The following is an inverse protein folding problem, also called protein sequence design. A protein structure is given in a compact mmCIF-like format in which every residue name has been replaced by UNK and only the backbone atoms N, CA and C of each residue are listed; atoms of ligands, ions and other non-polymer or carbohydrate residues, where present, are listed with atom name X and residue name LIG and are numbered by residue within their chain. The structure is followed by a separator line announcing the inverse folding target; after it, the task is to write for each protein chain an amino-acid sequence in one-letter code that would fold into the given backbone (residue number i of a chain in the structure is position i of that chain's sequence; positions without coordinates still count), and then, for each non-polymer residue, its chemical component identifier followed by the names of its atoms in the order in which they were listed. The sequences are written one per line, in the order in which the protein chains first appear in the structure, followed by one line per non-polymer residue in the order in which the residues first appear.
data_IF_473293843069
#
_entry.id   IF_473293843069
#
_cell.length_a   1.000
_cell.length_b   1.000
_cell.length_c   1.000
_cell.angle_alpha   90.00
_cell.angle_beta   90.00
_cell.angle_gamma   90.00
#
_symmetry.space_group_name_H-M   'P 1'
#
loop_
_entity.id
_entity.type
_entity.pdbx_description
1 polymer ?
#
# COMPACT_ATOMS: atom_id res chain seq x y z
N UNK A 1 -25.09 11.56 19.22
CA UNK A 1 -24.93 10.35 18.93
C UNK A 1 -23.95 10.47 17.81
N UNK A 2 -23.13 9.53 17.53
CA UNK A 2 -21.51 9.81 17.12
C UNK A 2 -22.54 10.31 15.20
N UNK A 3 -23.37 9.95 14.84
CA UNK A 3 -23.70 10.25 13.28
C UNK A 3 -24.43 11.72 13.40
N UNK A 4 -24.85 12.03 14.53
CA UNK A 4 -24.91 13.80 14.54
C UNK A 4 -23.76 14.18 14.67
N UNK A 5 -22.73 13.93 15.13
CA UNK A 5 -21.30 14.51 15.25
C UNK A 5 -20.95 14.53 13.76
N UNK A 6 -20.98 13.28 13.05
CA UNK A 6 -20.03 13.27 12.11
C UNK A 6 -20.52 14.26 10.93
N UNK A 7 -21.98 14.43 11.03
CA UNK A 7 -23.18 15.77 9.98
C UNK A 7 -22.45 16.75 10.38
N UNK A 8 -22.05 16.86 11.69
CA UNK A 8 -22.29 18.71 11.94
C UNK A 8 -20.44 18.76 11.53
N UNK A 9 -19.61 17.53 11.73
CA UNK A 9 -18.32 17.58 11.31
C UNK A 9 -18.36 18.31 9.58
N UNK A 10 -18.76 17.50 9.15
CA UNK A 10 -19.16 17.51 7.46
C UNK A 10 -19.75 18.71 6.76
N UNK A 11 -20.91 18.75 7.59
CA UNK A 11 -21.43 20.41 7.68
C UNK A 11 -20.54 21.55 7.71
N UNK A 12 -19.24 21.46 8.49
CA UNK A 12 -18.13 22.52 8.76
C UNK A 12 -16.86 22.34 7.50
N UNK A 13 -16.69 21.09 7.71
CA UNK A 13 -15.21 20.84 7.41
C UNK A 13 -15.32 20.10 5.26
N UNK A 14 -16.40 19.81 4.93
CA UNK A 14 -16.56 18.69 4.36
C UNK A 14 -16.42 19.34 2.75
N UNK A 15 -15.60 19.04 1.85
CA UNK A 15 -15.52 19.83 1.13
C UNK A 15 -16.52 19.93 -0.20
N UNK A 16 -17.38 18.59 -0.01
CA UNK A 16 -18.28 18.95 -0.91
C UNK A 16 -19.66 18.97 0.27
N UNK A 17 -19.63 19.89 1.16
CA UNK A 17 -20.86 19.63 2.24
C UNK A 17 -22.43 20.24 1.39
N UNK A 18 -22.17 20.93 0.38
CA UNK A 18 -23.60 21.48 0.01
C UNK A 18 -23.79 20.58 -0.68
N UNK A 19 -23.65 19.04 -0.56
CA UNK A 19 -24.47 17.73 -1.25
C UNK A 19 -24.66 17.41 -0.18
N UNK A 20 -24.67 17.36 0.91
CA UNK A 20 -25.22 16.58 2.09
C UNK A 20 -26.48 16.87 1.98
N UNK A 21 -27.07 15.93 2.29
CA UNK A 21 -29.30 15.54 2.84
C UNK A 21 -29.26 16.47 3.55
N UNK A 22 -30.27 16.95 3.49
CA UNK A 22 -31.06 17.55 4.59
C UNK A 22 -30.56 17.13 6.00
N UNK A 23 -30.73 17.61 7.19
CA UNK A 23 -30.68 16.78 8.54
C UNK A 23 -31.77 16.04 8.85
N UNK A 24 -32.93 16.63 8.56
CA UNK A 24 -34.66 15.54 8.44
C UNK A 24 -34.52 14.67 7.58
N UNK A 25 -33.32 14.21 6.76
CA UNK A 25 -33.43 13.75 5.63
C UNK A 25 -32.64 12.25 6.05
N UNK A 26 -32.09 12.64 7.52
CA UNK A 26 -30.39 11.22 7.62
C UNK A 26 -31.03 10.54 8.45
N UNK A 27 -30.54 9.49 8.37
CA UNK A 27 -30.69 8.61 9.53
C UNK A 27 -29.76 8.70 10.47
N UNK A 28 -29.59 9.47 11.40
CA UNK A 28 -28.54 8.87 12.56
C UNK A 28 -28.79 8.03 13.70
N UNK A 29 -28.67 6.92 12.86
CA UNK A 29 -28.68 5.82 13.91
C UNK A 29 -28.41 4.72 13.14
N UNK A 30 -27.25 5.00 12.22
CA UNK A 30 -26.39 4.28 11.40
C UNK A 30 -25.06 3.28 12.12
N UNK A 31 -24.81 2.31 11.62
CA UNK A 31 -23.01 2.15 11.71
C UNK A 31 -22.13 3.65 10.94
N UNK A 32 -21.56 3.69 11.64
CA UNK A 32 -20.33 5.10 11.42
C UNK A 32 -20.37 4.81 9.80
N UNK A 33 -19.54 3.66 9.47
CA UNK A 33 -19.41 3.73 8.04
C UNK A 33 -20.49 3.22 6.77
N UNK A 34 -21.95 3.31 7.21
CA UNK A 34 -22.85 3.29 6.51
C UNK A 34 -23.43 4.66 6.81
N UNK A 35 -23.33 5.35 7.33
CA UNK A 35 -23.70 6.77 7.62
C UNK A 35 -23.29 7.47 6.59
N UNK A 36 -21.50 7.18 6.58
CA UNK A 36 -20.70 8.12 6.11
C UNK A 36 -21.29 7.78 4.14
N UNK A 37 -21.56 6.61 4.04
CA UNK A 37 -21.75 6.11 2.92
C UNK A 37 -23.15 6.59 1.81
N UNK A 38 -23.68 6.92 3.11
CA UNK A 38 -25.46 7.69 2.34
C UNK A 38 -25.09 8.92 2.33
N UNK A 39 -24.39 9.60 3.08
CA UNK A 39 -24.33 11.04 3.23
C UNK A 39 -23.34 12.00 2.18
N UNK A 40 -22.28 10.95 2.20
CA UNK A 40 -21.53 12.10 1.21
C UNK A 40 -21.53 12.20 -0.19
N UNK A 41 -20.71 12.81 -0.92
CA UNK A 41 -20.85 13.09 -2.18
C UNK A 41 -20.52 12.11 -3.13
N UNK A 42 -21.08 11.78 -4.21
CA UNK A 42 -20.64 10.98 -5.29
C UNK A 42 -19.46 10.85 -6.33
N UNK A 43 -19.30 12.35 -5.64
CA UNK A 43 -17.44 12.84 -6.09
C UNK A 43 -16.39 12.42 -5.33
N UNK A 44 -16.78 11.69 -4.00
CA UNK A 44 -16.01 11.37 -3.25
C UNK A 44 -15.64 10.29 -2.80
N UNK A 45 -14.39 9.98 -3.14
CA UNK A 45 -13.68 8.59 -3.75
C UNK A 45 -13.12 8.60 -2.51
N UNK A 46 -12.52 9.37 -1.69
CA UNK A 46 -11.56 9.36 -0.55
C UNK A 46 -11.57 8.79 1.05
N UNK A 47 -13.13 9.66 1.28
CA UNK A 47 -13.61 9.47 2.66
C UNK A 47 -13.97 8.18 3.26
N UNK A 48 -13.72 8.03 4.38
CA UNK A 48 -13.79 6.45 4.53
C UNK A 48 -14.21 6.87 6.29
N UNK A 49 -14.75 5.69 7.06
CA UNK A 49 -14.17 5.78 8.42
C UNK A 49 -13.41 4.24 8.72
N UNK A 50 -12.69 4.69 9.47
CA UNK A 50 -11.30 4.04 10.12
C UNK A 50 -11.37 3.83 11.81
N UNK A 51 -11.01 2.52 11.94
CA UNK A 51 -11.17 2.43 13.79
C UNK A 51 -9.45 2.53 14.17
N UNK A 52 -9.65 3.69 14.87
CA UNK A 52 -7.97 3.63 15.59
C UNK A 52 -7.88 2.28 16.55
N UNK A 53 -7.06 1.78 16.00
CA UNK A 53 -6.60 0.25 17.32
C UNK A 53 -5.18 0.77 17.71
N UNK A 54 -5.51 0.40 19.40
CA UNK A 54 -4.20 0.82 19.88
C UNK A 54 -2.67 0.03 19.63
N UNK A 55 -3.41 -1.18 19.24
CA UNK A 55 -2.21 -2.15 18.99
C UNK A 55 -2.87 -2.99 17.28
N UNK A 56 -1.55 -3.26 16.59
CA UNK A 56 -1.65 -3.80 15.29
C UNK A 56 -2.62 -5.53 15.49
N UNK A 57 -3.22 -4.98 14.63
CA UNK A 57 -4.20 -6.68 15.16
C UNK A 57 -3.41 -7.67 14.46
N UNK A 58 -3.13 -9.07 14.81
CA UNK A 58 -2.46 -10.13 14.42
C UNK A 58 -2.93 -10.37 13.09
N UNK A 59 -1.82 -10.52 11.98
CA UNK A 59 -1.57 -11.23 10.74
C UNK A 59 -0.56 -11.89 10.63
N UNK A 60 -0.92 -12.60 9.39
CA UNK A 60 -0.12 -14.14 9.07
C UNK A 60 1.25 -12.70 8.16
N UNK A 61 0.98 -11.47 7.84
CA UNK A 61 2.02 -10.50 7.30
C UNK A 61 2.48 -10.83 5.77
N UNK A 62 1.26 -11.12 4.90
CA UNK A 62 1.01 -11.14 3.49
C UNK A 62 0.25 -10.35 2.57
N UNK A 63 0.15 -9.61 1.63
CA UNK A 63 -0.47 -9.48 0.59
C UNK A 63 -0.81 -10.10 -0.67
N UNK A 64 -2.22 -9.85 -0.99
CA UNK A 64 -2.38 -11.12 -1.86
C UNK A 64 -3.48 -10.31 -2.97
N UNK A 65 -3.01 -10.88 -4.54
CA UNK A 65 -3.87 -10.61 -5.37
C UNK A 65 -4.97 -11.88 -5.71
N UNK A 66 -6.47 -12.02 -5.70
CA UNK A 66 -6.96 -12.55 -6.00
C UNK A 66 -7.34 -12.96 -7.61
N UNK A 67 -6.88 -14.37 -8.65
CA UNK A 67 -7.10 -14.24 -9.82
C UNK A 67 -7.51 -16.04 -9.81
N UNK A 68 -8.77 -15.78 -10.58
CA UNK A 68 -10.07 -16.84 -10.75
C UNK A 68 -9.26 -18.15 -11.53
N UNK A 69 -9.75 -19.07 -10.51
CA UNK A 69 -9.06 -20.57 -11.00
C UNK A 69 -9.64 -21.04 -12.15
N UNK A 70 -8.59 -21.61 -13.02
CA UNK A 70 -9.04 -21.49 -14.80
C UNK A 70 -9.84 -23.49 -15.17
N UNK A 71 -9.77 -23.68 -13.80
CA UNK A 71 -10.82 -25.32 -13.72
C UNK A 71 -11.37 -25.04 -12.81
N UNK A 72 -11.93 -24.26 -11.69
CA UNK A 72 -13.14 -24.52 -10.93
C UNK A 72 -13.54 -23.24 -10.40
N UNK A 73 -14.72 -22.53 -11.55
CA UNK A 73 -15.60 -21.61 -11.69
C UNK A 73 -15.85 -20.54 -10.54
N UNK A 74 -16.09 -21.31 -9.43
CA UNK A 74 -16.23 -20.76 -7.75
C UNK A 74 -14.71 -20.70 -7.13
N UNK A 75 -13.68 -21.06 -7.52
CA UNK A 75 -12.28 -20.93 -6.48
C UNK A 75 -11.57 -19.55 -7.20
N UNK A 76 -10.75 -19.22 -6.74
CA UNK A 76 -9.39 -18.33 -6.91
C UNK A 76 -8.29 -18.98 -6.50
N UNK A 77 -6.98 -18.64 -6.74
CA UNK A 77 -5.50 -18.92 -6.21
C UNK A 77 -5.17 -17.63 -6.37
N UNK A 78 -4.86 -17.30 -4.85
CA UNK A 78 -4.01 -15.75 -4.51
C UNK A 78 -2.80 -15.70 -5.22
N UNK A 79 -2.09 -14.54 -5.79
CA UNK A 79 -1.11 -14.36 -5.61
C UNK A 79 -0.25 -13.08 -5.08
N UNK A 80 0.38 -13.96 -4.24
CA UNK A 80 1.14 -13.04 -3.23
C UNK A 80 1.91 -11.63 -3.87
N UNK A 81 1.80 -10.65 -3.08
CA UNK A 81 2.19 -9.25 -3.76
C UNK A 81 3.07 -8.88 -2.85
N UNK A 82 3.17 -9.19 -1.91
CA UNK A 82 4.42 -8.63 -0.57
C UNK A 82 4.25 -9.98 0.70
N UNK A 83 5.23 -9.70 1.18
CA UNK A 83 5.48 -10.34 2.51
C UNK A 83 6.36 -9.60 3.58
N UNK A 84 5.78 -9.18 4.35
CA UNK A 84 6.32 -8.61 5.68
C UNK A 84 7.44 -9.11 6.34
N UNK A 85 8.37 -8.04 6.60
CA UNK A 85 9.79 -8.90 7.14
C UNK A 85 9.47 -9.51 8.77
N UNK A 86 10.29 -10.45 9.08
CA UNK A 86 9.88 -10.89 10.28
C UNK A 86 8.27 -11.44 10.62
N UNK A 87 7.47 -11.60 9.70
CA UNK A 87 6.20 -12.44 9.64
C UNK A 87 6.04 -13.61 10.12
N UNK A 88 4.87 -14.41 10.13
CA UNK A 88 4.78 -15.92 10.24
C UNK A 88 4.99 -16.20 8.50
N UNK A 89 4.37 -15.26 7.59
CA UNK A 89 4.16 -15.58 5.86
C UNK A 89 6.07 -15.52 5.89
N UNK A 90 6.91 -14.76 6.07
CA UNK A 90 8.25 -15.34 5.85
C UNK A 90 9.11 -16.32 6.40
N UNK A 91 8.38 -16.26 7.48
CA UNK A 91 9.15 -17.92 8.69
C UNK A 91 8.20 -19.53 7.95
N UNK A 92 7.26 -18.94 7.17
CA UNK A 92 6.78 -19.95 6.48
C UNK A 92 7.57 -19.98 5.39
N UNK A 93 8.77 -18.94 4.66
CA UNK A 93 9.19 -19.38 3.15
C UNK A 93 8.26 -18.71 2.35
N UNK A 94 7.02 -18.03 2.25
CA UNK A 94 6.23 -16.76 1.64
C UNK A 94 6.99 -15.91 0.87
N UNK A 95 7.09 -16.17 -0.64
CA UNK A 95 7.43 -14.73 -1.11
C UNK A 95 6.77 -14.64 -1.81
N UNK A 96 7.11 -12.98 -2.36
CA UNK A 96 6.30 -12.26 -3.72
C UNK A 96 6.20 -13.19 -4.75
N UNK A 97 4.93 -13.48 -5.76
CA UNK A 97 5.17 -13.68 -6.71
C UNK A 97 4.97 -15.84 -6.71
N UNK A 98 4.91 -16.08 -5.17
CA UNK A 98 4.14 -17.41 -4.79
C UNK A 98 2.79 -17.77 -4.82
N UNK A 99 2.08 -18.52 -5.20
CA UNK A 99 0.85 -18.66 -5.58
C UNK A 99 -0.12 -19.76 -4.73
N UNK A 100 -0.44 -19.57 -3.95
CA UNK A 100 -1.56 -19.93 -3.23
C UNK A 100 -3.16 -20.96 -3.61
N UNK A 101 -3.12 -22.20 -3.82
CA UNK A 101 -4.17 -22.56 -4.46
C UNK A 101 -5.07 -22.73 -3.43
N UNK A 102 -4.74 -23.72 -2.37
CA UNK A 102 -5.76 -23.97 -1.31
C UNK A 102 -4.89 -23.76 0.24
N UNK A 103 -5.93 -23.43 1.02
CA UNK A 103 -5.59 -23.28 2.26
C UNK A 103 -6.12 -24.34 2.81
N UNK A 104 -5.09 -25.33 3.79
CA UNK A 104 -5.77 -26.39 4.42
C UNK A 104 -6.29 -27.23 3.05
N UNK A 105 -7.23 -27.76 3.44
CA UNK A 105 -8.18 -29.26 2.13
C UNK A 105 -9.01 -28.40 1.30
N UNK A 106 -9.21 -26.39 1.53
CA UNK A 106 -10.17 -26.16 0.85
C UNK A 106 -9.62 -24.75 0.00
N UNK A 107 -10.39 -24.95 -1.09
CA UNK A 107 -10.16 -23.72 -2.17
C UNK A 107 -10.77 -22.16 -2.11
N UNK A 108 -10.23 -21.68 -2.22
CA UNK A 108 -10.40 -20.48 -1.84
C UNK A 108 -11.53 -19.73 -2.71
N UNK A 109 -11.83 -18.87 -2.26
CA UNK A 109 -13.06 -18.64 -2.51
C UNK A 109 -13.48 -17.07 -1.92
N UNK A 110 -14.46 -15.90 -2.66
CA UNK A 110 -14.75 -14.57 -2.33
C UNK A 110 -15.47 -15.05 -0.96
N UNK A 111 -16.22 -15.80 -0.46
CA UNK A 111 -17.06 -15.95 1.00
C UNK A 111 -16.05 -16.43 1.65
N UNK A 112 -14.66 -17.34 1.41
CA UNK A 112 -14.35 -17.53 2.79
C UNK A 112 -13.22 -16.97 3.01
N UNK A 113 -13.09 -15.81 1.99
CA UNK A 113 -11.20 -15.28 1.93
C UNK A 113 -11.10 -15.06 2.87
N UNK A 114 -11.44 -13.57 3.37
CA UNK A 114 -10.87 -13.61 5.49
C UNK A 114 -10.60 -14.33 5.97
N UNK A 115 -11.65 -15.16 5.85
CA UNK A 115 -11.55 -17.32 7.26
C UNK A 115 -10.06 -17.34 6.96
N UNK A 116 -9.75 -17.64 5.43
CA UNK A 116 -8.68 -18.30 4.89
C UNK A 116 -7.21 -17.82 5.08
N UNK A 117 -6.98 -16.91 4.35
CA UNK A 117 -6.24 -15.57 3.89
C UNK A 117 -5.77 -14.33 5.11
N UNK A 118 -6.91 -14.09 6.05
CA UNK A 118 -6.49 -13.25 6.87
C UNK A 118 -6.99 -13.61 8.35
N UNK A 119 -7.21 -14.89 8.61
CA UNK A 119 -7.42 -15.52 9.71
C UNK A 119 -6.73 -15.25 10.89
N UNK A 120 -6.76 -16.25 11.78
CA UNK A 120 -5.18 -15.86 12.69
C UNK A 120 -5.02 -17.99 13.34
N UNK A 121 -5.35 -18.67 12.94
CA UNK A 121 -5.30 -20.01 13.22
C UNK A 121 -3.57 -20.36 12.54
N UNK A 122 -2.86 -21.40 12.87
CA UNK A 122 -2.12 -21.96 11.93
C UNK A 122 -2.65 -22.64 10.92
N UNK A 123 -2.15 -22.48 9.45
CA UNK A 123 -2.77 -22.87 8.55
C UNK A 123 -1.80 -23.94 7.42
N UNK A 124 -2.41 -24.78 6.63
CA UNK A 124 -1.16 -25.37 5.40
C UNK A 124 -1.56 -24.62 4.52
N UNK A 125 -0.69 -24.01 3.31
CA UNK A 125 -0.70 -23.62 2.34
C UNK A 125 -0.35 -23.86 1.36
N UNK A 126 -1.36 -25.05 0.64
CA UNK A 126 -0.87 -26.02 -0.95
C UNK A 126 -0.72 -24.48 -2.13
N UNK A 127 0.40 -24.87 -2.32
CA UNK A 127 1.06 -24.07 -3.23
C UNK A 127 0.80 -24.36 -4.71
N UNK A 128 1.13 -23.42 -6.26
CA UNK A 128 1.08 -23.87 -7.55
C UNK A 128 2.29 -22.94 -7.99
N UNK A 129 1.87 -23.39 -9.37
CA UNK A 129 2.98 -22.73 -10.02
C UNK A 129 2.44 -21.91 -11.30
N UNK A 130 2.08 -20.72 -12.14
CA UNK A 130 2.19 -20.46 -13.08
C UNK A 130 2.65 -21.13 -14.50
N UNK A 131 1.98 -21.63 -15.23
CA UNK A 131 2.71 -22.42 -16.59
C UNK A 131 1.74 -22.63 -17.80
N UNK A 132 2.22 -22.86 -18.39
CA UNK A 132 1.80 -23.12 -19.66
C UNK A 132 1.31 -24.53 -19.73
N UNK A 133 0.05 -25.09 -20.08
CA UNK A 133 -0.11 -26.50 -19.91
C UNK A 133 -1.22 -26.56 -21.55
N UNK A 134 -0.48 -27.81 -22.46
CA UNK A 134 -1.55 -27.90 -23.37
C UNK A 134 -2.61 -28.10 -23.01
N UNK A 135 -3.89 -28.01 -23.67
CA UNK A 135 -5.24 -28.13 -24.31
C UNK A 135 -5.35 -29.60 -25.24
N UNK A 136 -6.51 -29.72 -25.07
CA UNK A 136 -6.61 -30.62 -26.43
C UNK A 136 -7.64 -29.99 -27.46
N UNK A 137 -6.86 -30.09 -28.58
CA UNK A 137 -7.15 -29.23 -29.84
C UNK A 137 -8.92 -29.59 -29.86
N UNK A 138 -9.63 -28.37 -30.20
CA UNK A 138 -10.98 -28.76 -31.02
C UNK A 138 -10.99 -29.19 -32.19
N UNK A 139 -9.62 -28.95 -33.16
CA UNK A 139 -9.59 -28.96 -34.77
C UNK A 139 -7.64 -29.09 -34.70
N UNK A 140 -6.90 -29.90 -34.90
CA UNK A 140 -5.72 -30.18 -35.11
C UNK A 140 -4.77 -29.48 -34.90
N UNK A 141 -4.83 -28.43 -34.23
CA UNK A 141 -3.84 -27.32 -33.63
C UNK A 141 -3.17 -27.58 -31.83
N UNK A 142 -1.90 -27.94 -31.63
CA UNK A 142 -1.32 -27.81 -30.14
C UNK A 142 -1.67 -26.40 -29.55
N UNK A 143 -3.05 -26.68 -28.54
CA UNK A 143 -3.55 -24.92 -28.03
C UNK A 143 -3.17 -25.32 -26.46
N UNK A 144 -1.98 -24.19 -26.09
CA UNK A 144 -1.78 -23.57 -25.01
C UNK A 144 -2.43 -22.82 -23.81
N UNK A 145 -2.58 -22.82 -23.06
CA UNK A 145 -3.01 -21.69 -21.87
C UNK A 145 -2.08 -21.78 -20.57
N UNK A 146 -2.16 -20.56 -20.14
CA UNK A 146 -1.63 -20.37 -19.40
C UNK A 146 -2.39 -20.45 -17.66
N UNK A 147 -2.24 -21.14 -16.75
CA UNK A 147 -2.85 -21.58 -15.65
C UNK A 147 -2.03 -21.88 -14.18
N UNK A 148 -2.67 -21.69 -12.89
CA UNK A 148 -1.53 -22.28 -11.96
C UNK A 148 -2.45 -23.30 -11.94
N UNK A 149 -1.04 -24.51 -11.80
CA UNK A 149 -1.21 -25.61 -11.47
C UNK A 149 -0.52 -26.05 -10.10
N UNK A 150 -0.71 -27.27 -9.39
CA UNK A 150 -0.18 -27.66 -8.25
C UNK A 150 1.50 -27.73 -8.07
N UNK A 151 2.49 -28.17 -7.51
CA UNK A 151 3.84 -27.92 -7.79
C UNK A 151 3.91 -28.78 -6.47
N UNK A 152 3.16 -29.47 -5.76
CA UNK A 152 3.53 -30.73 -4.77
C UNK A 152 3.97 -29.79 -3.50
N UNK A 153 4.14 -29.10 -3.28
CA UNK A 153 4.47 -27.83 -2.31
C UNK A 153 3.40 -27.30 -1.26
N UNK A 154 3.73 -27.96 0.21
CA UNK A 154 2.81 -27.38 0.99
C UNK A 154 3.29 -26.63 2.42
N UNK A 155 3.55 -24.87 2.27
CA UNK A 155 3.93 -24.88 3.53
C UNK A 155 3.36 -24.61 4.51
N UNK A 156 3.31 -24.51 5.69
CA UNK A 156 3.09 -24.84 6.99
C UNK A 156 3.13 -22.85 7.68
N UNK A 157 2.27 -22.26 7.32
CA UNK A 157 1.82 -21.02 7.58
C UNK A 157 1.93 -20.77 9.42
N UNK A 158 2.77 -20.36 10.55
CA UNK A 158 2.61 -20.22 11.73
C UNK A 158 1.11 -19.59 11.97
N UNK A 159 0.70 -19.57 13.21
CA UNK A 159 -0.31 -18.66 13.67
C UNK A 159 0.05 -17.13 13.62
N UNK A 160 -0.99 -16.18 13.22
CA UNK A 160 -0.70 -14.96 13.26
C UNK A 160 -0.72 -13.92 14.00
N UNK A 161 0.29 -13.23 14.08
CA UNK A 161 0.72 -12.32 15.13
C UNK A 161 1.02 -11.07 15.27
N UNK A 162 0.88 -9.42 16.02
CA UNK A 162 1.44 -8.78 15.75
C UNK A 162 2.93 -8.61 15.12
N UNK A 163 2.87 -8.06 13.93
CA UNK A 163 3.83 -7.62 13.17
C UNK A 163 3.89 -6.24 12.63
N UNK A 164 4.93 -5.71 12.94
CA UNK A 164 5.49 -4.11 12.80
C UNK A 164 5.49 -4.22 10.70
N UNK A 165 4.69 -3.16 10.67
CA UNK A 165 4.23 -3.02 9.14
C UNK A 165 5.33 -2.16 8.45
N UNK A 166 6.94 -1.68 8.47
CA UNK A 166 7.98 -1.15 8.25
C UNK A 166 7.39 -0.25 6.74
N UNK A 167 6.43 0.66 6.42
CA UNK A 167 6.69 1.34 5.47
C UNK A 167 7.67 1.65 4.46
N UNK A 168 8.77 1.70 5.08
CA UNK A 168 10.22 1.23 4.21
C UNK A 168 10.18 -0.12 3.59
N UNK A 169 9.24 -0.35 3.14
CA UNK A 169 9.60 -1.95 2.54
C UNK A 169 11.13 -2.98 2.07
N UNK A 170 11.96 -1.62 1.17
CA UNK A 170 12.49 -2.30 0.49
C UNK A 170 13.38 -1.31 -0.17
N UNK A 171 14.85 -1.22 0.14
CA UNK A 171 15.79 -0.33 -0.53
C UNK A 171 16.95 -1.28 -1.27
N UNK A 172 17.41 -0.76 -2.14
CA UNK A 172 18.86 -1.08 -3.04
C UNK A 172 18.96 -0.30 -3.83
N UNK A 173 20.96 -0.15 -4.04
CA UNK A 173 21.16 0.70 -4.74
C UNK A 173 21.30 -0.24 -6.08
N UNK A 174 20.91 -0.15 -7.62
CA UNK A 174 21.69 -0.94 -8.64
C UNK A 174 22.43 -0.19 -9.37
N UNK A 175 23.45 -0.89 -10.30
CA UNK A 175 24.28 -0.25 -11.10
C UNK A 175 24.03 -0.82 -12.64
N UNK A 176 23.88 0.30 -12.94
CA UNK A 176 23.36 0.19 -14.36
C UNK A 176 24.47 0.77 -15.70
N UNK A 177 24.24 0.18 -16.50
CA UNK A 177 24.94 0.72 -17.65
C UNK A 177 24.68 2.01 -18.36
N UNK A 178 24.76 3.23 -18.30
CA UNK A 178 24.46 4.37 -19.29
C UNK A 178 25.51 4.87 -20.15
N UNK A 179 25.57 4.96 -21.56
CA UNK A 179 26.64 5.08 -22.25
C UNK A 179 28.00 4.37 -21.76
N UNK A 180 28.27 2.92 -21.56
CA UNK A 180 28.71 2.38 -21.60
C UNK A 180 30.06 3.11 -20.20
N UNK A 181 29.04 3.72 -19.12
CA UNK A 181 29.21 4.20 -17.77
C UNK A 181 28.55 3.61 -16.84
N UNK A 182 29.45 2.99 -15.70
CA UNK A 182 28.48 2.71 -14.52
C UNK A 182 28.04 4.10 -13.62
N UNK A 183 26.14 3.56 -13.60
CA UNK A 183 25.40 4.84 -12.92
C UNK A 183 25.04 3.60 -11.90
N UNK A 184 24.62 4.32 -10.39
CA UNK A 184 24.02 4.47 -9.74
C UNK A 184 22.91 4.87 -9.56
N UNK A 185 21.79 3.46 -9.56
CA UNK A 185 20.29 4.06 -9.27
C UNK A 185 18.95 3.34 -7.69
N UNK A 186 19.23 4.58 -6.88
CA UNK A 186 18.30 4.08 -6.19
C UNK A 186 17.30 3.07 -6.32
N UNK A 187 16.82 2.28 -5.30
CA UNK A 187 15.33 1.62 -5.62
C UNK A 187 14.68 1.77 -4.06
N UNK A 188 13.86 2.29 -3.88
CA UNK A 188 12.66 2.66 -2.63
C UNK A 188 11.34 2.13 -2.69
N UNK A 189 10.98 0.60 -1.62
CA UNK A 189 9.68 0.40 -2.30
C UNK A 189 8.47 0.98 -1.19
N UNK A 190 7.79 1.85 -0.89
CA UNK A 190 7.29 2.70 -0.13
C UNK A 190 6.17 2.44 0.27
N UNK A 191 5.12 1.61 1.24
CA UNK A 191 3.85 1.04 0.98
C UNK A 191 2.43 2.24 1.87
N UNK A 192 3.18 3.17 2.91
CA UNK A 192 2.41 3.65 3.49
C UNK A 192 3.23 5.18 3.62
N UNK A 193 2.84 5.65 3.70
CA UNK A 193 2.92 7.59 4.29
C UNK A 193 2.62 7.52 5.73
N UNK A 194 3.21 6.58 6.90
CA UNK A 194 3.53 6.65 8.41
C UNK A 194 4.72 7.52 8.75
N UNK A 195 4.71 8.26 9.36
CA UNK A 195 5.91 8.62 9.98
C UNK A 195 6.57 8.08 11.23
N UNK A 196 5.74 7.20 12.00
CA UNK A 196 6.62 6.70 12.80
C UNK A 196 5.62 5.41 13.51
N UNK A 197 5.96 4.57 14.95
CA UNK A 197 5.11 4.20 16.01
C UNK A 197 4.66 5.14 16.91
N UNK A 198 3.55 4.39 17.24
CA UNK A 198 2.95 5.33 18.99
C UNK A 198 4.65 5.19 19.63
N UNK A 199 5.45 4.20 19.81
CA UNK A 199 6.19 4.17 20.65
C UNK A 199 7.69 5.20 20.18
N UNK A 200 7.63 5.77 18.79
CA UNK A 200 8.74 6.38 18.06
C UNK A 200 7.99 6.87 17.04
N UNK A 201 7.29 7.95 17.03
CA UNK A 201 6.27 8.65 16.07
C UNK A 201 7.41 9.76 15.16
N UNK A 202 8.64 9.34 14.88
CA UNK A 202 9.11 9.99 13.58
C UNK A 202 10.12 8.51 13.08
N UNK A 203 9.77 7.16 13.86
CA UNK A 203 11.37 6.40 13.55
C UNK A 203 11.56 6.09 11.86
N UNK A 204 10.29 5.98 11.17
CA UNK A 204 10.27 5.58 9.43
C UNK A 204 10.53 6.99 8.90
N UNK A 205 10.35 8.31 9.44
CA UNK A 205 11.01 9.48 8.59
C UNK A 205 12.43 9.48 8.92
N UNK A 206 12.94 8.88 10.27
CA UNK A 206 14.13 9.07 10.07
C UNK A 206 14.88 8.20 9.62
N UNK A 207 14.25 6.79 9.27
CA UNK A 207 14.71 5.98 8.11
C UNK A 207 14.93 6.32 6.91
N UNK A 208 13.72 7.30 6.29
CA UNK A 208 13.97 7.80 5.05
C UNK A 208 15.65 8.65 5.03
N UNK A 209 15.42 9.51 6.00
CA UNK A 209 16.82 10.28 6.33
C UNK A 209 18.28 9.91 6.10
N UNK A 210 17.81 8.28 6.54
CA UNK A 210 18.98 7.86 6.46
C UNK A 210 19.22 7.54 5.48
N UNK A 211 18.30 6.69 4.74
CA UNK A 211 18.46 5.88 3.37
C UNK A 211 18.88 7.34 2.39
N UNK A 212 18.49 8.60 2.87
CA UNK A 212 19.01 9.60 1.83
C UNK A 212 20.44 9.89 1.73
N UNK A 213 20.64 9.86 3.35
CA UNK A 213 22.47 9.73 3.13
C UNK A 213 23.27 8.68 2.26
N UNK A 214 22.73 7.58 2.74
CA UNK A 214 23.07 6.43 2.23
C UNK A 214 23.25 6.44 0.56
N UNK A 215 21.83 6.88 0.11
CA UNK A 215 21.99 7.05 -1.82
C UNK A 215 23.08 8.13 -2.37
N UNK A 216 23.29 9.48 -1.54
CA UNK A 216 23.95 10.19 -1.16
C UNK A 216 25.40 10.15 -1.79
N UNK A 217 25.67 9.36 -0.05
CA UNK A 217 27.01 8.60 0.06
C UNK A 217 27.54 7.76 -1.52
N UNK A 218 27.00 6.88 -1.83
CA UNK A 218 26.87 5.94 -2.65
C UNK A 218 26.91 6.70 -4.04
N UNK A 219 26.26 7.96 -4.55
CA UNK A 219 26.52 8.54 -5.65
C UNK A 219 25.14 8.19 -6.38
N UNK A 220 24.36 7.74 -6.34
CA UNK A 220 23.01 7.71 -6.72
C UNK A 220 22.17 9.09 -7.55
N UNK A 221 22.28 8.68 -8.55
CA UNK A 221 22.17 9.66 -9.91
C UNK A 221 20.70 9.60 -10.01
N UNK A 222 19.78 8.64 -10.01
CA UNK A 222 18.21 8.49 -10.30
C UNK A 222 17.67 7.69 -9.16
N UNK A 223 16.16 7.72 -8.80
CA UNK A 223 15.89 6.77 -8.33
C UNK A 223 14.49 6.14 -9.12
N UNK A 224 14.32 5.07 -8.57
CA UNK A 224 13.08 4.26 -8.65
C UNK A 224 12.25 4.55 -7.47
N UNK A 225 11.45 5.33 -7.48
CA UNK A 225 10.34 4.98 -6.47
C UNK A 225 9.02 3.89 -6.14
N UNK A 226 8.45 2.91 -5.71
CA UNK A 226 7.85 1.99 -6.25
C UNK A 226 6.56 2.17 -4.94
N UNK A 227 5.68 2.54 -5.44
CA UNK A 227 4.61 3.00 -4.68
C UNK A 227 3.17 2.02 -5.02
N UNK A 228 3.80 1.15 -5.80
CA UNK A 228 2.22 -0.18 -6.26
C UNK A 228 1.73 -0.92 -5.36
N UNK A 229 2.15 -0.40 -3.49
CA UNK A 229 1.43 -0.75 -2.83
C UNK A 229 0.89 -0.28 -1.78
N UNK A 230 1.44 1.37 -1.75
CA UNK A 230 1.58 2.68 -1.57
C UNK A 230 -0.57 3.18 -1.49
N UNK A 231 -0.96 2.57 0.23
CA UNK A 231 -2.39 3.17 0.27
C UNK A 231 -2.52 4.49 0.76
N UNK A 232 -1.57 5.19 0.66
CA UNK A 232 -1.66 6.93 1.05
C UNK A 232 -0.94 6.90 2.53
N UNK A 233 -1.52 7.89 3.29
CA UNK A 233 -0.58 8.27 4.60
C UNK A 233 -0.85 9.73 4.71
N UNK A 234 -0.14 10.34 5.89
CA UNK A 234 0.43 11.63 5.75
C UNK A 234 1.00 12.53 4.97
N UNK A 235 0.40 14.30 4.79
CA UNK A 235 0.94 14.75 3.84
C UNK A 235 2.48 15.18 4.66
N UNK A 236 2.87 15.20 5.72
CA UNK A 236 4.26 15.09 5.82
C UNK A 236 4.80 14.62 5.56
N UNK A 237 4.81 13.36 5.70
CA UNK A 237 5.45 12.14 4.93
C UNK A 237 5.83 12.49 3.53
N UNK A 238 4.53 12.86 2.60
CA UNK A 238 4.81 13.20 1.89
C UNK A 238 5.60 14.12 1.29
N UNK A 239 5.78 15.26 2.01
CA UNK A 239 6.52 16.35 1.86
C UNK A 239 7.90 16.51 2.27
N UNK A 240 8.43 15.25 3.49
CA UNK A 240 10.14 14.33 3.07
C UNK A 240 10.55 13.92 2.26
N UNK A 241 10.06 13.17 1.91
CA UNK A 241 9.88 12.23 0.98
C UNK A 241 10.50 13.25 -0.87
N UNK A 242 9.24 14.00 -0.98
CA UNK A 242 9.27 14.82 -2.07
C UNK A 242 10.63 15.97 -2.00
N UNK A 243 10.80 16.61 -0.56
CA UNK A 243 11.85 17.18 -0.55
C UNK A 243 13.08 16.08 -0.46
N UNK A 244 13.54 14.65 -0.10
CA UNK A 244 14.46 14.11 -0.33
C UNK A 244 14.76 13.95 -1.60
N UNK A 245 13.88 13.92 -2.48
CA UNK A 245 13.81 13.29 -4.10
C UNK A 245 13.92 14.49 -4.85
N UNK A 246 13.25 15.29 -4.62
CA UNK A 246 13.27 16.99 -5.83
C UNK A 246 14.53 17.47 -6.22
N UNK A 247 14.75 18.02 -7.05
CA UNK A 247 15.94 18.73 -7.52
C UNK A 247 16.18 20.29 -6.40
N UNK A 248 17.76 20.12 -6.35
CA UNK A 248 17.81 21.45 -5.34
C UNK A 248 17.50 22.42 -5.41
N UNK A 249 17.10 22.79 -6.76
CA UNK A 249 16.61 24.12 -7.71
C UNK A 249 15.16 24.70 -6.98
N UNK A 250 14.35 23.50 -6.65
CA UNK A 250 12.96 23.32 -6.49
C UNK A 250 12.80 23.51 -4.96
N UNK A 251 13.85 23.60 -4.55
CA UNK A 251 13.88 23.15 -2.27
C UNK A 251 13.50 24.62 -2.01
N UNK A 252 12.15 25.21 -0.98
CA UNK A 252 11.83 25.96 -0.49
C UNK A 252 10.68 26.80 -1.52
N UNK A 253 10.23 25.76 -2.70
CA UNK A 253 9.40 26.19 -3.62
C UNK A 253 7.92 25.78 -3.30
N UNK A 254 6.94 25.98 -4.16
CA UNK A 254 5.86 25.23 -3.55
C UNK A 254 5.91 23.93 -4.55
N UNK A 255 5.32 22.84 -3.64
CA UNK A 255 4.92 21.44 -3.64
C UNK A 255 3.77 21.16 -4.03
N UNK A 256 2.76 21.70 -3.35
CA UNK A 256 1.26 21.80 -3.48
C UNK A 256 0.49 22.62 -2.68
N UNK A 257 -0.43 22.96 -3.22
CA UNK A 257 -1.72 23.82 -3.03
C UNK A 257 -3.31 23.29 -1.91
N UNK A 258 -3.40 23.59 -0.59
CA UNK A 258 -4.55 22.81 0.48
C UNK A 258 -5.13 24.06 0.04
N UNK A 259 -6.76 23.64 -0.77
CA UNK A 259 -7.63 24.42 -0.88
C UNK A 259 -8.75 23.61 -0.18
N UNK A 260 -9.22 24.44 1.13
CA UNK A 260 -10.54 24.02 1.75
C UNK A 260 -12.24 24.63 1.30
N UNK A 261 -12.97 24.00 1.50
CA UNK A 261 -14.15 24.65 1.69
C UNK A 261 -14.21 25.98 1.79
N UNK A 262 -15.70 26.66 1.00
CA UNK A 262 -15.96 27.98 1.21
C UNK A 262 -15.83 28.72 2.81
N UNK A 263 -16.13 27.79 3.86
CA UNK A 263 -16.43 28.37 4.80
C UNK A 263 -14.77 28.05 5.81
N UNK A 264 -13.92 27.56 5.39
CA UNK A 264 -13.04 27.43 5.95
C UNK A 264 -11.50 27.41 4.83
N UNK A 265 -11.72 28.78 3.82
CA UNK A 265 -10.49 29.41 3.14
C UNK A 265 -9.40 30.34 4.03
N UNK A 266 -9.26 30.45 5.46
CA UNK A 266 -8.63 31.15 6.04
C UNK A 266 -7.49 29.95 6.34
N UNK A 267 -7.99 28.65 5.90
CA UNK A 267 -6.88 27.33 6.61
C UNK A 267 -5.86 27.16 4.86
N UNK A 268 -6.81 27.54 3.68
CA UNK A 268 -5.81 27.79 2.85
C UNK A 268 -4.22 27.50 2.81
N UNK A 269 -3.59 26.77 2.45
CA UNK A 269 -1.69 26.29 2.69
C UNK A 269 -1.39 26.32 1.30
N UNK A 270 -0.05 26.81 1.41
CA UNK A 270 1.34 26.18 0.46
C UNK A 270 1.85 25.13 1.22
N UNK A 271 2.07 23.88 0.49
CA UNK A 271 3.03 23.23 1.22
C UNK A 271 4.52 23.18 0.54
N UNK A 272 5.43 23.77 0.52
CA UNK A 272 6.35 23.66 -0.28
C UNK A 272 7.91 22.31 0.16
N UNK A 273 8.34 22.03 -0.91
CA UNK A 273 9.68 21.59 -0.41
C UNK A 273 10.61 22.14 0.48
N UNK A 274 10.06 21.75 1.76
CA UNK A 274 11.03 22.58 3.06
C UNK A 274 12.16 22.17 3.45
N UNK A 275 13.18 22.54 3.24
CA UNK A 275 14.40 22.14 3.40
C UNK A 275 14.69 21.76 5.07
N UNK A 276 14.41 22.75 5.59
CA UNK A 276 14.02 22.27 7.29
C UNK A 276 13.69 20.92 8.00
N UNK A 277 12.82 20.51 6.61
CA UNK A 277 11.97 19.19 7.02
C UNK A 277 13.20 17.59 7.25
N UNK A 278 13.92 18.16 6.19
CA UNK A 278 15.45 17.25 6.16
C UNK A 278 16.11 17.10 7.49
N UNK A 279 16.55 18.05 8.35
CA UNK A 279 16.97 17.71 9.19
C UNK A 279 18.56 16.76 9.24
N UNK A 280 18.78 15.58 9.57
CA UNK A 280 19.52 14.84 9.61
C UNK A 280 19.56 14.47 8.30
N UNK A 281 18.58 14.64 7.49
CA UNK A 281 18.37 13.94 5.91
C UNK A 281 19.23 14.63 4.84
N UNK A 282 19.00 14.19 3.66
CA UNK A 282 19.80 14.94 2.25
C UNK A 282 18.78 14.82 1.10
N UNK A 283 18.89 16.64 0.69
CA UNK A 283 18.59 16.42 -0.57
C UNK A 283 19.27 15.44 -1.60
N UNK A 284 18.86 14.42 -2.68
CA UNK A 284 19.70 14.13 -3.55
C UNK A 284 19.91 14.78 -4.40
N UNK A 285 18.94 16.14 -5.11
CA UNK A 285 19.36 16.56 -5.88
C UNK A 285 18.94 15.78 -7.69
N UNK A 286 18.37 15.12 -7.51
CA UNK A 286 18.00 13.88 -8.50
C UNK A 286 17.65 14.54 -9.75
N UNK A 287 18.19 14.58 -11.25
CA UNK A 287 18.09 14.90 -12.34
C UNK A 287 16.71 13.98 -12.79
N UNK A 288 16.29 12.87 -12.29
CA UNK A 288 15.09 12.38 -12.77
C UNK A 288 14.80 11.20 -11.81
N UNK A 289 13.33 11.11 -11.59
CA UNK A 289 12.50 10.21 -11.18
C UNK A 289 11.63 9.25 -11.70
N UNK A 290 12.26 7.94 -11.38
CA UNK A 290 11.32 6.80 -11.67
C UNK A 290 9.76 6.23 -10.74
N UNK A 291 8.35 7.24 -11.22
CA UNK A 291 7.37 6.56 -10.09
C UNK A 291 6.89 5.18 -10.82
N UNK A 292 7.06 4.06 -10.11
CA UNK A 292 6.03 2.84 -10.24
C UNK A 292 4.70 2.93 -9.48
N UNK A 293 3.82 2.86 -10.20
CA UNK A 293 2.08 2.77 -9.46
C UNK A 293 1.12 1.99 -9.65
N UNK A 294 0.45 1.52 -9.56
CA UNK A 294 -0.99 0.66 -9.50
C UNK A 294 -1.90 1.25 -10.12
#
# INVERSE_FOLDING_TARGET
ALDTWMYDIMQQNYLWYQNLPSYDDVNLFLEPASFLSKVKSKNDSYSFVDSVMETPLPTYGFDYSLVRNADIDTAYNALITYVIPGSPAEAAGLERGNWIMKVDTSYISKKYETQLLQGTQARDLVMGVWKEVPVEPEEGEEEFVYKVVPNDITLKLPAARSVEDNPVHKTKILTVKENNRDIKVGYLMYNSFTAGTNSDPDKYNNELRQISQEFKTAGVKYVILDLRYNTGGSLDCVQLLGTILTSEARLNKPMAYLEYNNKNRDKDATINFDSEILKSGVNLDLPGLFAITS
#
